data_IF_799560226329
#
_entry.id   IF_799560226329
#
_cell.length_a   1.000
_cell.length_b   1.000
_cell.length_c   1.000
_cell.angle_alpha   90.00
_cell.angle_beta   90.00
_cell.angle_gamma   90.00
#
_symmetry.space_group_name_H-M   'P 1'
#
loop_
_entity.id
_entity.type
_entity.pdbx_description
1 polymer ?
#
# COMPACT_ATOMS: atom_id res chain seq x y z
N UNK A 1 6.32 -6.37 14.87
CA UNK A 1 6.53 -6.65 13.80
C UNK A 1 7.31 -7.97 13.17
N UNK A 2 6.24 -8.71 13.00
CA UNK A 2 6.86 -10.73 12.33
C UNK A 2 7.43 -9.86 11.14
N UNK A 3 8.66 -11.34 10.65
CA UNK A 3 9.19 -11.39 10.04
C UNK A 3 8.51 -11.14 8.66
N UNK A 4 6.63 -11.73 8.77
CA UNK A 4 6.35 -12.20 7.56
C UNK A 4 5.71 -10.31 7.32
N UNK A 5 5.05 -9.67 8.43
CA UNK A 5 5.05 -8.44 8.08
C UNK A 5 5.33 -7.27 7.98
N UNK A 6 7.38 -7.62 7.62
CA UNK A 6 8.36 -6.87 7.22
C UNK A 6 8.25 -7.16 6.15
N UNK A 7 8.26 -8.41 5.76
CA UNK A 7 8.68 -8.38 4.25
C UNK A 7 6.98 -8.07 3.32
N UNK A 8 6.22 -7.96 4.10
CA UNK A 8 5.07 -7.84 3.21
C UNK A 8 4.88 -6.33 2.88
N UNK A 9 5.56 -5.48 4.21
CA UNK A 9 5.67 -3.98 4.11
C UNK A 9 7.06 -3.79 3.25
N UNK A 10 8.23 -4.18 2.92
CA UNK A 10 9.03 -4.20 2.14
C UNK A 10 8.71 -4.50 0.43
N UNK A 11 7.64 -5.59 0.54
CA UNK A 11 7.10 -5.49 -1.19
C UNK A 11 6.04 -5.01 -1.61
N UNK A 12 5.39 -4.27 -0.99
CA UNK A 12 4.87 -3.35 -0.80
C UNK A 12 5.03 -1.79 -0.73
N UNK A 13 5.99 -1.51 -0.16
CA UNK A 13 7.17 -0.82 -0.32
C UNK A 13 7.62 0.02 -1.25
N UNK A 14 8.29 -1.01 -2.16
CA UNK A 14 8.74 -0.99 -3.22
C UNK A 14 7.92 -1.05 -4.51
N UNK A 15 6.64 -1.96 -4.41
CA UNK A 15 5.73 -1.39 -5.29
C UNK A 15 5.09 -0.21 -5.13
N UNK A 16 5.18 0.59 -4.38
CA UNK A 16 4.98 2.13 -3.75
C UNK A 16 5.86 3.12 -4.06
N UNK A 17 6.85 2.48 -4.18
CA UNK A 17 7.93 3.23 -4.82
C UNK A 17 7.84 3.48 -6.48
N UNK A 18 8.06 2.20 -6.80
CA UNK A 18 8.08 2.02 -8.36
C UNK A 18 6.77 3.06 -9.05
N UNK A 19 5.40 3.07 -8.42
CA UNK A 19 4.77 3.84 -8.79
C UNK A 19 4.69 5.33 -8.79
N UNK A 20 5.25 5.88 -7.60
CA UNK A 20 6.04 6.95 -7.23
C UNK A 20 6.80 7.53 -8.32
N UNK A 21 7.82 6.75 -8.52
CA UNK A 21 8.80 7.26 -9.55
C UNK A 21 8.05 7.38 -11.29
N UNK A 22 6.90 6.36 -11.01
CA UNK A 22 6.36 6.56 -12.36
C UNK A 22 5.62 7.71 -12.33
N UNK A 23 5.11 8.40 -11.77
CA UNK A 23 4.25 9.51 -11.44
C UNK A 23 5.57 10.86 -11.34
N UNK A 24 6.44 10.70 -10.77
CA UNK A 24 7.30 11.62 -10.80
C UNK A 24 8.05 11.69 -12.34
N UNK A 25 8.13 10.52 -12.87
CA UNK A 25 8.91 10.64 -14.32
C UNK A 25 7.92 11.51 -15.08
N UNK A 26 6.29 10.77 -15.17
CA UNK A 26 5.23 11.75 -15.87
C UNK A 26 5.06 13.06 -15.74
N UNK A 27 5.41 13.74 -14.79
CA UNK A 27 5.75 14.88 -14.35
C UNK A 27 6.58 15.64 -14.88
N UNK A 28 8.05 15.26 -14.78
CA UNK A 28 8.80 15.76 -15.29
C UNK A 28 8.97 15.84 -16.53
N UNK A 29 8.73 14.64 -17.50
CA UNK A 29 9.16 14.78 -18.83
C UNK A 29 7.81 14.55 -19.75
N UNK A 30 7.02 14.87 -19.30
CA UNK A 30 5.85 14.73 -20.36
C UNK A 30 4.49 16.11 -20.15
N UNK A 31 4.79 16.42 -18.97
CA UNK A 31 3.91 17.47 -18.18
C UNK A 31 2.17 16.79 -18.31
N UNK A 32 2.03 15.33 -18.49
CA UNK A 32 0.69 15.15 -18.31
C UNK A 32 0.48 14.56 -17.16
N UNK A 33 -0.48 15.02 -16.22
CA UNK A 33 -1.37 14.11 -14.85
C UNK A 33 -1.47 12.68 -15.40
N UNK A 34 -1.65 12.23 -16.41
CA UNK A 34 -2.46 11.01 -16.32
C UNK A 34 -1.65 9.47 -16.01
N UNK A 35 -0.01 10.18 -15.94
CA UNK A 35 0.71 8.82 -15.36
C UNK A 35 0.55 8.83 -13.69
N UNK A 36 0.17 10.22 -13.10
CA UNK A 36 0.11 10.30 -11.74
C UNK A 36 -1.46 9.78 -11.42
N UNK A 37 -2.23 9.97 -12.38
CA UNK A 37 -4.04 9.32 -12.12
C UNK A 37 -4.15 7.70 -12.34
N UNK A 38 -2.80 7.47 -13.04
CA UNK A 38 -3.24 5.76 -13.35
C UNK A 38 -2.13 4.95 -11.99
N UNK A 39 -1.01 6.08 -11.85
CA UNK A 39 -0.29 5.32 -10.42
C UNK A 39 -0.88 5.69 -9.41
N UNK A 40 -2.00 6.79 -8.94
CA UNK A 40 -2.70 6.57 -8.08
C UNK A 40 -3.73 6.03 -7.69
N UNK A 41 -4.34 5.84 -8.90
CA UNK A 41 -5.60 4.02 -9.04
C UNK A 41 -4.95 3.06 -8.93
N UNK A 42 -3.84 2.50 -9.29
CA UNK A 42 -3.17 1.26 -8.75
C UNK A 42 -2.85 0.96 -7.53
N UNK A 43 -2.26 1.87 -6.68
CA UNK A 43 -2.05 2.23 -5.69
C UNK A 43 -3.21 2.35 -4.71
N UNK A 44 -4.34 3.26 -5.26
CA UNK A 44 -5.90 2.97 -4.14
C UNK A 44 -6.13 1.41 -4.08
N UNK A 45 -6.02 0.56 -5.71
CA UNK A 45 -6.87 -0.41 -5.49
C UNK A 45 -5.92 -1.84 -5.18
N UNK A 46 -4.53 -1.14 -4.79
CA UNK A 46 -3.96 -2.73 -3.92
C UNK A 46 -3.74 -2.41 -2.50
N UNK A 47 -4.03 -0.98 -2.50
CA UNK A 47 -3.54 -0.82 -1.21
C UNK A 47 -5.08 -0.55 0.07
N UNK A 48 -6.20 -0.73 -0.64
CA UNK A 48 -8.10 -0.65 -0.39
C UNK A 48 -8.20 -1.68 0.57
N UNK A 49 -8.85 -1.15 1.47
CA UNK A 49 -9.80 0.17 1.81
C UNK A 49 -8.85 1.47 2.44
N UNK A 50 -7.65 0.81 3.01
CA UNK A 50 -7.07 2.49 3.38
C UNK A 50 -6.98 3.51 2.89
N UNK A 51 -6.63 3.05 1.30
CA UNK A 51 -5.74 3.53 0.25
C UNK A 51 -6.46 4.79 -0.19
N UNK A 52 -8.18 4.77 0.24
CA UNK A 52 -8.94 5.19 -0.55
C UNK A 52 -9.12 6.90 -0.06
N UNK A 53 -8.34 6.90 1.53
CA UNK A 53 -8.26 8.28 1.93
C UNK A 53 -7.23 8.84 0.97
N UNK A 54 -6.67 8.71 0.68
CA UNK A 54 -5.86 8.93 -0.56
C UNK A 54 -6.44 10.24 -1.83
N UNK A 55 -7.68 9.93 -1.69
CA UNK A 55 -8.73 10.72 -2.89
C UNK A 55 -8.86 12.13 -1.90
N UNK A 56 -8.73 12.33 -0.91
CA UNK A 56 -9.37 13.72 -0.23
C UNK A 56 -7.94 14.69 -0.65
N UNK A 57 -6.60 14.27 -1.71
CA UNK A 57 -5.79 14.55 -1.86
C UNK A 57 -6.02 15.18 -3.58
N UNK A 58 -4.87 15.95 -4.52
CA UNK A 58 -5.40 16.19 -5.79
C UNK A 58 -4.78 15.31 -6.24
N UNK A 59 -5.74 14.13 -7.03
CA UNK A 59 -5.51 13.32 -7.96
C UNK A 59 -4.09 13.27 -9.01
N UNK A 60 -3.49 12.77 -9.39
CA UNK A 60 -2.49 12.78 -10.08
C UNK A 60 -1.31 13.42 -10.09
N UNK A 61 -0.98 14.12 -8.59
CA UNK A 61 0.12 14.30 -8.13
C UNK A 61 0.91 12.90 -7.10
N UNK A 62 1.91 13.52 -7.64
CA UNK A 62 3.43 12.67 -7.15
C UNK A 62 2.84 12.49 -5.15
N UNK A 63 2.11 13.79 -4.72
CA UNK A 63 1.69 14.03 -3.32
C UNK A 63 -0.09 12.63 -3.52
N UNK A 64 -0.43 12.52 -4.14
CA UNK A 64 -1.55 11.56 -4.01
C UNK A 64 -0.89 10.51 -4.15
N UNK A 65 0.00 9.90 -4.89
CA UNK A 65 0.56 8.87 -5.23
C UNK A 65 0.90 8.35 -4.09
N UNK A 66 2.08 9.39 -3.52
CA UNK A 66 2.80 8.89 -2.19
C UNK A 66 1.83 8.50 -1.10
N UNK A 67 0.72 9.52 -0.47
CA UNK A 67 -0.39 9.30 0.13
C UNK A 67 -1.03 7.96 -0.01
N UNK A 68 -1.56 7.73 -1.28
CA UNK A 68 -2.40 5.90 -1.43
C UNK A 68 -0.85 4.99 -1.36
N UNK A 69 0.60 4.87 -1.36
CA UNK A 69 1.54 4.43 -1.32
C UNK A 69 1.44 3.97 0.40
N UNK A 70 1.73 5.16 1.27
CA UNK A 70 1.56 4.89 3.01
C UNK A 70 -0.08 4.30 3.44
N UNK A 71 -0.81 5.04 2.74
CA UNK A 71 -1.64 4.26 3.55
C UNK A 71 -1.80 2.59 2.90
N UNK A 72 -1.53 2.06 1.55
CA UNK A 72 -1.32 0.52 1.81
C UNK A 72 -0.37 0.10 2.25
N UNK A 73 1.05 0.45 2.84
CA UNK A 73 1.47 -0.06 3.48
C UNK A 73 1.36 -0.30 5.06
N UNK A 74 0.51 0.98 5.44
CA UNK A 74 0.39 0.57 6.88
C UNK A 74 -0.84 -0.31 6.95
N UNK A 75 -1.87 -0.59 5.68
CA UNK A 75 -2.54 -1.16 5.93
C UNK A 75 -2.05 -2.93 5.41
N UNK A 76 -0.82 -3.05 4.53
CA UNK A 76 -0.82 -4.70 4.69
C UNK A 76 -0.24 -4.76 5.49
N UNK A 77 0.63 -4.06 6.19
CA UNK A 77 1.23 -4.35 7.87
C UNK A 77 0.41 -4.63 8.87
N UNK A 78 -0.64 -3.78 8.90
CA UNK A 78 -1.75 -4.08 10.08
C UNK A 78 -2.56 -5.52 9.91
N UNK A 79 -2.70 -6.13 8.52
CA UNK A 79 -3.95 -6.85 8.00
C UNK A 79 -2.62 -8.74 7.95
N UNK A 80 -1.65 -8.27 7.56
CA UNK A 80 -0.67 -9.15 8.20
C UNK A 80 -0.19 -9.41 9.53
N UNK A 81 0.13 -8.50 10.29
CA UNK A 81 -0.67 -8.70 11.76
C UNK A 81 -1.59 -9.31 12.35
N UNK A 82 -2.90 -8.80 11.96
CA UNK A 82 -4.00 -9.45 12.20
C UNK A 82 -4.00 -10.72 11.90
N UNK A 83 -3.49 -11.27 10.44
CA UNK A 83 -3.60 -12.62 10.54
C UNK A 83 -2.80 -13.36 11.24
N UNK A 84 -1.69 -13.28 11.75
CA UNK A 84 -0.78 -13.75 12.52
C UNK A 84 -1.03 -13.98 14.01
N UNK A 85 -2.34 -12.92 14.51
CA UNK A 85 -2.73 -13.01 15.79
C UNK A 85 -3.50 -14.42 15.47
N UNK A 86 -4.33 -14.28 14.75
CA UNK A 86 -5.61 -15.04 14.08
C UNK A 86 -4.76 -16.43 14.39
N UNK A 87 -4.12 -16.76 13.58
CA UNK A 87 -3.10 -18.34 13.33
C UNK A 87 -2.91 -18.62 14.55
N UNK A 88 -1.98 -17.93 15.71
CA UNK A 88 -1.98 -17.90 16.85
C UNK A 88 -2.82 -18.84 17.47
N UNK A 89 -3.51 -17.94 17.31
CA UNK A 89 -5.49 -18.37 18.36
C UNK A 89 -5.82 -20.19 17.96
N UNK A 90 -6.08 -19.93 16.62
CA UNK A 90 -6.35 -21.13 16.32
C UNK A 90 -5.47 -22.35 16.62
N UNK A 91 -3.98 -22.36 16.27
CA UNK A 91 -3.07 -22.97 17.46
C UNK A 91 -3.07 -23.38 18.31
N UNK A 92 -3.78 -22.76 19.63
CA UNK A 92 -3.82 -22.76 20.73
C UNK A 92 -5.20 -24.21 20.91
N UNK A 93 -6.55 -23.39 19.95
CA UNK A 93 -7.28 -24.22 20.03
C UNK A 93 -7.25 -25.46 19.78
N UNK A 94 -6.61 -26.22 18.88
CA UNK A 94 -6.21 -27.50 18.85
C UNK A 94 -5.25 -28.39 19.63
N UNK A 95 -4.67 -27.58 20.40
CA UNK A 95 -3.75 -28.44 21.13
C UNK A 95 -4.19 -28.50 22.81
N UNK A 96 -5.68 -28.12 22.76
CA UNK A 96 -6.68 -28.40 24.38
C UNK A 96 -7.71 -29.31 24.10
N UNK A 97 -7.57 -29.83 22.65
CA UNK A 97 -8.38 -30.90 22.26
C UNK A 97 -7.93 -32.36 21.85
#
# INVERSE_FOLDING_TARGET
MTKRTRNIAIAYGVWATAFFLVAVYGALFFSHGEYGVSAHLWLTLTGMPLSFVSWGVPHGTALGVAVAGVAGIIQWSAMSEFWACWDRRKGVEKNET
#
